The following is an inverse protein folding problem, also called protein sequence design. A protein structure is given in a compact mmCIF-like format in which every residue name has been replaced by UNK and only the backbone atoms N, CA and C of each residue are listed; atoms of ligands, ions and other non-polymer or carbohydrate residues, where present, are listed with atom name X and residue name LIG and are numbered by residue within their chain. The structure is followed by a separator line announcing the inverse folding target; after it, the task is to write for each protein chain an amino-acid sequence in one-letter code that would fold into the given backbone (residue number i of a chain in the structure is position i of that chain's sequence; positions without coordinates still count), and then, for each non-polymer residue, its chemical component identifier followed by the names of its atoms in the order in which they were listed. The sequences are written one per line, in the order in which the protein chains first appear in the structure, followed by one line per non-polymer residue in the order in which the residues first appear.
data_IF_027400937244
#
_entry.id   IF_027400937244
#
_cell.length_a   1.000
_cell.length_b   1.000
_cell.length_c   1.000
_cell.angle_alpha   90.00
_cell.angle_beta   90.00
_cell.angle_gamma   90.00
#
_symmetry.space_group_name_H-M   'P 1'
#
loop_
_entity.id
_entity.type
_entity.pdbx_description
1 polymer ?
#
# COMPACT_ATOMS: atom_id res chain seq x y z
N UNK A 1 4.11 5.27 -0.98
CA UNK A 1 5.42 6.16 -2.28
C UNK A 1 4.28 6.02 -3.73
N UNK A 2 4.88 6.40 -4.66
CA UNK A 2 4.26 6.48 -5.97
C UNK A 2 4.02 5.26 -6.35
N UNK A 3 3.39 4.79 -7.21
CA UNK A 3 3.29 3.68 -7.97
C UNK A 3 4.16 3.65 -9.39
N UNK A 4 4.96 2.65 -9.88
CA UNK A 4 5.37 2.86 -11.04
C UNK A 4 4.62 2.38 -12.12
N UNK A 5 4.85 3.18 -13.00
CA UNK A 5 3.68 3.41 -14.68
C UNK A 5 4.81 1.88 -15.34
N UNK A 6 4.12 1.63 -15.90
CA UNK A 6 5.03 0.35 -17.04
C UNK A 6 5.05 1.07 -18.37
N UNK A 7 6.20 1.21 -18.93
CA UNK A 7 6.55 1.92 -20.36
C UNK A 7 6.20 0.98 -21.13
N UNK A 8 5.20 -0.56 -21.04
CA UNK A 8 5.17 -1.18 -22.08
C UNK A 8 5.83 -1.81 -22.99
N UNK A 9 6.63 -2.39 -22.40
CA UNK A 9 8.17 -2.69 -24.32
C UNK A 9 7.31 -3.93 -24.77
N UNK A 10 7.27 -3.37 -26.15
CA UNK A 10 6.71 -4.86 -27.14
C UNK A 10 8.05 -5.28 -27.89
N UNK A 11 8.16 -6.08 -27.54
CA UNK A 11 9.06 -7.19 -28.43
C UNK A 11 9.54 -7.47 -29.58
N UNK A 12 8.37 -7.67 -30.47
CA UNK A 12 7.84 -8.16 -31.33
C UNK A 12 6.61 -8.08 -32.12
N UNK A 13 6.42 -7.35 -32.69
CA UNK A 13 4.87 -6.69 -33.16
C UNK A 13 4.62 -7.27 -34.64
N UNK A 14 3.72 -8.55 -34.57
CA UNK A 14 3.41 -9.08 -35.92
C UNK A 14 1.67 -8.95 -36.53
N UNK A 15 1.46 -8.66 -37.73
CA UNK A 15 0.22 -8.45 -38.17
C UNK A 15 -0.56 -10.19 -37.98
N UNK A 16 -0.92 -9.78 -37.56
CA UNK A 16 -1.92 -11.11 -37.39
C UNK A 16 -2.62 -11.64 -38.55
N UNK A 17 -2.80 -10.96 -39.41
CA UNK A 17 -3.36 -11.46 -41.01
C UNK A 17 -3.06 -11.58 -42.11
N UNK A 18 -1.51 -10.91 -42.04
CA UNK A 18 -0.40 -11.20 -43.19
C UNK A 18 0.65 -11.61 -42.69
N UNK A 19 1.25 -12.15 -41.57
CA UNK A 19 2.48 -12.48 -41.11
C UNK A 19 3.24 -11.26 -41.20
N UNK A 20 3.21 -9.75 -41.53
CA UNK A 20 4.51 -9.03 -41.82
C UNK A 20 4.85 -8.57 -40.09
N UNK A 21 5.91 -8.48 -40.41
CA UNK A 21 6.65 -8.28 -38.97
C UNK A 21 6.42 -6.71 -38.82
N UNK A 22 5.68 -5.76 -38.39
CA UNK A 22 5.88 -4.55 -38.35
C UNK A 22 7.62 -4.11 -37.42
N UNK A 23 7.51 -5.02 -37.00
CA UNK A 23 8.94 -4.93 -35.99
C UNK A 23 9.61 -5.64 -35.66
N UNK A 24 10.97 -5.67 -35.86
CA UNK A 24 11.28 -6.88 -35.55
C UNK A 24 12.23 -6.40 -34.12
N UNK A 25 12.28 -7.60 -33.50
CA UNK A 25 13.08 -7.32 -32.19
C UNK A 25 14.45 -6.66 -31.91
N UNK A 26 14.42 -6.06 -31.42
CA UNK A 26 15.75 -4.94 -30.91
C UNK A 26 16.80 -6.28 -29.73
N UNK A 27 18.04 -6.17 -29.85
CA UNK A 27 18.62 -6.70 -29.06
C UNK A 27 18.71 -6.80 -27.24
N UNK A 28 17.92 -5.55 -27.52
CA UNK A 28 17.35 -5.27 -25.98
C UNK A 28 16.11 -5.25 -26.33
N UNK A 29 15.32 -6.46 -25.35
CA UNK A 29 13.81 -7.35 -25.53
C UNK A 29 13.81 -7.23 -23.81
N UNK A 30 12.11 -7.32 -23.87
CA UNK A 30 11.62 -7.83 -22.66
C UNK A 30 12.83 -8.90 -22.06
N UNK A 31 12.19 -10.40 -22.96
CA UNK A 31 13.39 -11.58 -23.10
C UNK A 31 14.59 -11.79 -22.45
N UNK A 32 15.09 -10.81 -23.22
CA UNK A 32 16.69 -10.41 -23.01
C UNK A 32 16.61 -9.90 -22.01
N UNK A 33 16.04 -8.36 -21.37
CA UNK A 33 16.52 -8.13 -20.06
C UNK A 33 15.50 -8.78 -19.11
N UNK A 34 15.22 -9.65 -19.13
CA UNK A 34 14.31 -10.59 -18.07
C UNK A 34 12.97 -10.52 -17.46
N UNK A 35 12.13 -9.15 -18.21
CA UNK A 35 11.12 -8.46 -17.76
C UNK A 35 11.31 -7.58 -16.58
N UNK A 36 12.49 -7.03 -16.60
CA UNK A 36 12.79 -6.29 -16.39
C UNK A 36 11.46 -5.16 -15.48
N UNK A 37 11.05 -4.56 -16.25
CA UNK A 37 9.46 -3.45 -16.15
C UNK A 37 8.55 -4.17 -15.69
N UNK A 38 9.05 -5.43 -15.84
CA UNK A 38 7.40 -6.54 -15.31
C UNK A 38 7.55 -6.52 -13.65
N UNK A 39 8.99 -6.97 -13.36
CA UNK A 39 9.83 -7.02 -12.02
C UNK A 39 9.71 -5.66 -11.29
N UNK A 40 9.85 -4.82 -11.81
CA UNK A 40 10.18 -3.64 -11.23
C UNK A 40 8.34 -2.76 -10.75
N UNK A 41 7.45 -3.15 -11.27
CA UNK A 41 6.61 -2.91 -11.05
C UNK A 41 5.74 -3.73 -10.07
N UNK A 42 6.06 -5.20 -9.62
CA UNK A 42 5.32 -5.84 -8.88
C UNK A 42 6.35 -6.07 -7.79
N UNK A 43 7.44 -5.11 -7.42
CA UNK A 43 8.27 -4.92 -6.30
C UNK A 43 8.17 -3.88 -6.06
N UNK A 44 7.36 -2.66 -6.67
CA UNK A 44 6.85 -1.25 -6.43
C UNK A 44 5.41 -1.90 -5.33
N UNK A 45 4.64 -2.19 -6.35
CA UNK A 45 2.98 -2.75 -6.06
C UNK A 45 3.53 -3.69 -4.26
N UNK A 46 3.85 -4.55 -4.50
CA UNK A 46 4.69 -5.15 -3.44
C UNK A 46 5.05 -4.14 -1.73
N UNK A 47 6.19 -3.44 -2.37
CA UNK A 47 6.43 -2.34 -1.34
C UNK A 47 5.43 -1.70 -0.95
N UNK A 48 4.67 -0.98 -1.91
CA UNK A 48 3.10 -0.10 -1.59
C UNK A 48 2.65 -0.74 -0.33
N UNK A 49 2.22 -2.18 -0.49
CA UNK A 49 1.21 -3.11 0.26
C UNK A 49 2.00 -2.80 1.73
N UNK A 50 2.93 -3.36 1.39
CA UNK A 50 4.17 -3.66 3.06
C UNK A 50 3.71 -2.34 3.60
N UNK A 51 4.52 -1.03 2.63
CA UNK A 51 4.15 0.06 3.87
C UNK A 51 3.30 0.40 4.81
N UNK A 52 2.11 0.02 3.86
CA UNK A 52 0.95 0.48 4.56
C UNK A 52 0.93 -0.70 5.70
N UNK A 53 1.25 -2.26 5.76
CA UNK A 53 0.65 -2.96 6.37
C UNK A 53 1.56 -2.72 8.03
N UNK A 54 2.86 -2.30 7.16
CA UNK A 54 4.06 -1.90 8.22
C UNK A 54 3.40 -0.49 9.12
N UNK A 55 2.96 0.61 8.77
CA UNK A 55 2.16 1.68 9.58
C UNK A 55 1.31 1.35 10.16
N UNK A 56 0.20 0.45 9.72
CA UNK A 56 -1.17 -0.26 10.65
C UNK A 56 -0.38 -1.45 11.98
N UNK A 57 0.72 -2.08 11.70
CA UNK A 57 1.41 -2.81 12.53
C UNK A 57 1.97 -1.51 13.85
N UNK A 58 2.59 -0.84 13.39
CA UNK A 58 3.21 0.13 14.05
C UNK A 58 2.10 1.12 14.81
N UNK A 59 1.26 1.58 14.38
CA UNK A 59 0.34 1.72 14.99
C UNK A 59 -0.59 0.74 16.25
N UNK A 60 -0.65 -0.62 16.31
CA UNK A 60 -1.29 -1.52 16.66
C UNK A 60 0.30 -1.25 18.15
N UNK A 61 1.13 -1.78 17.44
CA UNK A 61 2.46 -1.77 18.71
C UNK A 61 2.70 -0.39 19.51
N UNK A 62 1.96 0.93 19.16
CA UNK A 62 2.16 1.85 20.02
C UNK A 62 1.40 1.40 21.27
N UNK A 63 -0.06 1.35 20.95
CA UNK A 63 -1.12 1.86 21.11
C UNK A 63 -1.53 0.35 22.10
N UNK A 64 -0.55 -0.88 22.08
CA UNK A 64 -0.03 -1.69 23.19
C UNK A 64 1.37 -1.36 23.78
N UNK A 65 2.19 -1.02 23.43
CA UNK A 65 2.74 -0.18 24.25
C UNK A 65 2.27 0.89 25.62
N UNK A 66 1.29 1.81 25.10
CA UNK A 66 1.00 3.15 26.01
C UNK A 66 -0.23 2.70 27.04
N UNK A 67 -0.93 1.02 26.22
CA UNK A 67 -1.63 0.61 27.31
C UNK A 67 -0.44 -0.66 28.36
N UNK A 68 0.38 -1.03 28.05
CA UNK A 68 1.24 -1.22 29.06
C UNK A 68 1.64 -0.58 30.02
N UNK A 69 2.66 0.76 29.46
CA UNK A 69 3.07 1.61 30.38
C UNK A 69 1.81 2.35 31.11
N UNK A 70 0.61 2.61 30.84
CA UNK A 70 -0.51 2.94 31.88
C UNK A 70 -1.23 2.36 32.39
N UNK A 71 -0.55 0.71 32.51
CA UNK A 71 -1.33 -0.41 33.02
C UNK A 71 -2.95 -0.71 32.88
N UNK A 72 -3.26 -0.31 31.43
CA UNK A 72 -4.49 -0.43 30.45
C UNK A 72 -4.63 -2.06 30.09
N UNK A 73 -4.98 -2.74 31.73
CA UNK A 73 -4.80 -4.65 31.28
C UNK A 73 -6.43 -4.76 30.51
N UNK A 74 -7.12 -4.32 30.85
CA UNK A 74 -8.60 -4.24 30.05
C UNK A 74 -9.00 -3.72 29.13
N UNK A 75 -9.76 -4.01 28.30
CA UNK A 75 -10.31 -3.26 27.11
C UNK A 75 -10.22 -1.80 26.58
N UNK A 76 -8.98 -2.43 25.95
CA UNK A 76 -8.13 -2.00 25.05
C UNK A 76 -8.50 -2.78 23.29
N UNK A 77 -8.98 -1.88 22.48
CA UNK A 77 -9.46 -1.92 21.00
C UNK A 77 -8.65 -1.22 20.15
N UNK A 78 -8.65 -1.97 19.20
CA UNK A 78 -8.00 -0.99 17.73
C UNK A 78 -8.89 -1.26 16.83
N UNK A 79 -9.37 0.30 16.01
CA UNK A 79 -10.42 -0.08 15.10
C UNK A 79 -9.70 0.74 14.13
N UNK A 80 -9.55 0.89 12.73
CA UNK A 80 -9.67 1.61 11.86
C UNK A 80 -10.38 2.28 11.47
N UNK A 81 -10.69 3.42 11.07
CA UNK A 81 -12.38 4.28 10.60
C UNK A 81 -11.45 5.18 9.12
N UNK A 82 -12.58 4.65 8.39
CA UNK A 82 -12.13 5.64 7.18
C UNK A 82 -11.87 7.43 7.10
N UNK A 83 -12.92 7.59 7.89
CA UNK A 83 -13.11 9.42 8.09
C UNK A 83 -13.13 8.79 9.85
N UNK A 84 -12.43 10.61 10.68
CA UNK A 84 -13.23 11.04 11.89
C UNK A 84 -14.23 10.89 12.07
N UNK A 85 -15.01 11.22 11.27
CA UNK A 85 -16.86 11.51 11.24
C UNK A 85 -17.58 10.26 11.09
N UNK A 86 -17.09 9.04 11.31
CA UNK A 86 -17.15 7.99 11.08
C UNK A 86 -17.59 6.92 13.02
N UNK A 87 -17.46 8.14 13.90
CA UNK A 87 -17.72 7.42 15.08
C UNK A 87 -18.40 8.66 16.02
N UNK A 88 -19.78 8.47 16.65
CA UNK A 88 -20.90 8.75 17.36
C UNK A 88 -20.30 9.17 18.62
N UNK A 89 -19.73 10.22 19.47
CA UNK A 89 -19.57 10.05 20.71
C UNK A 89 -20.82 10.19 21.56
N UNK A 90 -21.36 9.31 22.15
CA UNK A 90 -22.34 9.19 22.98
C UNK A 90 -22.84 10.01 24.46
N UNK A 91 -21.79 9.34 24.63
CA UNK A 91 -21.30 10.28 26.51
C UNK A 91 -20.17 10.69 26.16
N UNK A 92 -19.91 11.64 27.05
CA UNK A 92 -18.00 11.82 27.39
C UNK A 92 -17.97 13.31 26.27
N UNK A 93 -16.69 13.94 26.78
CA UNK A 93 -16.10 15.36 26.43
C UNK A 93 -15.05 14.63 25.53
N UNK A 94 -14.87 15.33 23.87
CA UNK A 94 -13.43 15.58 22.79
C UNK A 94 -12.90 16.41 22.90
N UNK A 95 -11.84 16.14 23.47
CA UNK A 95 -10.30 17.09 23.38
C UNK A 95 -9.86 16.50 22.02
N UNK A 96 -10.35 18.02 21.00
CA UNK A 96 -9.73 17.85 19.72
C UNK A 96 -7.79 18.11 19.33
N UNK A 97 -7.29 18.67 20.45
CA UNK A 97 -6.09 18.70 20.80
C UNK A 97 -5.02 17.23 21.07
N UNK A 98 -5.82 16.90 22.12
CA UNK A 98 -4.99 15.72 22.65
C UNK A 98 -5.26 14.46 22.27
N UNK A 99 -6.35 14.62 21.00
CA UNK A 99 -7.12 13.54 20.76
C UNK A 99 -7.87 12.43 21.30
N UNK A 100 -8.14 12.57 22.39
CA UNK A 100 -8.99 12.08 23.58
C UNK A 100 -10.29 12.22 24.07
N UNK A 101 -10.68 11.10 24.53
CA UNK A 101 -12.29 10.95 25.24
C UNK A 101 -12.24 11.09 26.61
N UNK A 102 -12.68 11.74 27.36
CA UNK A 102 -12.90 12.30 28.83
C UNK A 102 -14.52 11.96 29.22
N UNK A 103 -14.91 10.74 30.15
CA UNK A 103 -15.68 10.63 30.53
C UNK A 103 -15.97 11.55 31.97
#
# INVERSE_FOLDING_TARGET
MKAYEKIGWLDHVQDIETGEVIQEGTPVSQVNMNHMDEGIFTNREAVILHEAQIADAQKEIKVLKDATLNNMVNNVFLINFNTVTSVAITSGIYDSVARKIYV
#
